data_IF_041175310553
#
_entry.id   IF_041175310553
#
_cell.length_a   1.000
_cell.length_b   1.000
_cell.length_c   1.000
_cell.angle_alpha   90.00
_cell.angle_beta   90.00
_cell.angle_gamma   90.00
#
_symmetry.space_group_name_H-M   'P 1'
#
loop_
_entity.id
_entity.type
_entity.pdbx_description
1 polymer ?
#
# COMPACT_ATOMS: atom_id res chain seq x y z
N UNK A 1 50.41 5.38 1.96
CA UNK A 1 49.42 6.65 2.28
C UNK A 1 48.32 5.83 2.02
N UNK A 2 47.26 5.47 2.63
CA UNK A 2 45.95 4.81 1.97
C UNK A 2 44.86 5.06 1.02
N UNK A 3 45.41 4.71 -0.13
CA UNK A 3 43.74 4.60 -0.82
C UNK A 3 42.30 3.91 -0.34
N UNK A 4 41.75 4.90 -0.06
CA UNK A 4 40.42 4.37 0.41
C UNK A 4 39.47 5.05 -0.40
N UNK A 5 38.85 4.59 -1.00
CA UNK A 5 37.76 4.38 -1.87
C UNK A 5 36.50 5.03 -1.43
N UNK A 6 36.79 6.55 -3.02
CA UNK A 6 35.39 6.27 -3.82
C UNK A 6 33.81 5.79 -4.06
N UNK A 7 33.51 5.46 -2.48
CA UNK A 7 32.12 4.85 -2.34
C UNK A 7 30.67 5.74 -3.38
N UNK A 8 30.77 5.03 -4.72
CA UNK A 8 29.45 5.69 -4.95
C UNK A 8 28.34 5.73 -4.20
N UNK A 9 27.70 6.88 -4.47
CA UNK A 9 26.49 7.22 -3.52
C UNK A 9 25.37 7.08 -4.58
N UNK A 10 24.60 5.89 -4.54
CA UNK A 10 23.98 5.28 -5.39
C UNK A 10 22.68 5.15 -4.82
N UNK A 11 22.41 5.49 -3.68
CA UNK A 11 21.51 5.54 -3.28
C UNK A 11 20.33 7.14 -3.02
N UNK A 12 20.17 7.64 -3.57
CA UNK A 12 18.77 8.70 -3.87
C UNK A 12 18.17 8.46 -2.23
N UNK A 13 17.98 9.65 -1.49
CA UNK A 13 17.97 10.08 -0.06
C UNK A 13 17.01 9.04 0.48
N UNK A 14 15.37 9.41 -0.36
CA UNK A 14 14.56 8.39 -0.18
C UNK A 14 14.26 6.81 0.03
N UNK A 15 16.21 5.97 -0.08
CA UNK A 15 15.94 4.83 -0.06
C UNK A 15 16.68 4.47 1.20
N UNK A 16 17.09 5.17 1.94
CA UNK A 16 17.18 5.33 3.67
C UNK A 16 15.72 5.72 4.31
N UNK A 17 14.86 6.04 3.58
CA UNK A 17 13.62 6.35 4.33
C UNK A 17 12.47 5.51 3.61
N UNK A 18 12.97 3.88 4.04
CA UNK A 18 11.74 3.12 3.95
C UNK A 18 11.00 2.68 4.72
N UNK A 19 9.68 2.60 4.68
CA UNK A 19 8.52 2.86 5.33
C UNK A 19 8.43 2.23 6.62
N UNK A 20 9.20 2.89 7.87
CA UNK A 20 9.29 2.37 9.08
C UNK A 20 8.06 2.44 9.64
N UNK A 21 7.15 2.50 9.44
CA UNK A 21 5.46 2.64 9.71
C UNK A 21 4.51 2.13 9.82
N UNK A 22 3.71 1.51 10.64
CA UNK A 22 2.72 0.42 11.17
C UNK A 22 1.38 0.93 9.92
N UNK A 23 0.92 0.50 9.02
CA UNK A 23 -0.13 0.89 8.04
C UNK A 23 -1.43 1.03 8.78
N UNK A 24 -1.53 0.54 9.98
CA UNK A 24 -2.52 0.84 11.24
C UNK A 24 -3.10 2.15 11.62
N UNK A 25 -1.75 2.18 12.52
CA UNK A 25 -1.42 3.18 13.58
C UNK A 25 -0.41 3.96 13.50
N UNK A 26 0.76 4.34 12.33
CA UNK A 26 1.62 4.85 12.03
C UNK A 26 2.49 5.10 12.74
N UNK A 27 2.97 3.93 13.61
CA UNK A 27 3.61 3.97 14.97
C UNK A 27 4.97 3.30 14.10
N UNK A 28 6.16 4.02 14.47
CA UNK A 28 7.29 3.50 13.81
C UNK A 28 7.91 2.14 14.32
N UNK A 29 8.07 1.46 13.09
CA UNK A 29 8.29 -0.10 12.78
C UNK A 29 9.12 -0.71 11.87
N UNK A 30 9.86 -1.48 11.79
CA UNK A 30 10.29 -2.54 10.99
C UNK A 30 10.19 -3.49 9.76
N UNK A 31 8.51 -3.80 9.94
CA UNK A 31 7.57 -4.22 9.30
C UNK A 31 6.77 -3.66 9.27
N UNK A 32 5.19 -4.13 8.31
CA UNK A 32 3.94 -3.57 7.98
C UNK A 32 3.29 -2.95 8.93
N UNK A 33 3.54 -4.41 10.60
CA UNK A 33 2.14 -4.01 11.38
C UNK A 33 3.52 -3.49 12.69
N UNK A 34 3.29 -2.98 13.65
CA UNK A 34 4.12 -3.08 14.99
C UNK A 34 3.44 -4.18 15.53
N UNK A 35 4.08 -4.92 16.87
CA UNK A 35 3.93 -5.83 17.79
C UNK A 35 2.52 -5.52 18.51
N UNK A 36 2.12 -4.19 18.84
CA UNK A 36 0.67 -4.35 19.40
C UNK A 36 -0.46 -4.50 18.25
N UNK A 37 0.05 -4.08 17.20
CA UNK A 37 -1.71 -4.35 16.42
C UNK A 37 -1.65 -6.10 16.12
N UNK A 38 0.01 -6.53 15.70
CA UNK A 38 -0.13 -7.82 15.41
C UNK A 38 -0.74 -8.60 16.87
N UNK A 39 -0.68 -8.68 18.11
CA UNK A 39 -1.05 -8.99 19.21
C UNK A 39 -2.68 -9.05 19.32
N UNK A 40 -3.28 -8.10 18.72
CA UNK A 40 -5.03 -7.81 18.50
C UNK A 40 -5.29 -8.24 17.58
N UNK A 41 -4.91 -9.14 16.45
CA UNK A 41 -5.05 -10.34 15.85
C UNK A 41 -6.24 -9.52 14.94
N UNK A 42 -7.57 -10.41 15.20
CA UNK A 42 -8.72 -9.80 14.21
C UNK A 42 -9.34 -8.64 14.17
N UNK A 43 -9.10 -7.90 15.29
CA UNK A 43 -9.42 -6.29 14.88
C UNK A 43 -8.15 -5.57 13.81
N UNK A 44 -7.15 -6.38 14.20
CA UNK A 44 -6.22 -5.53 13.13
C UNK A 44 -6.62 -6.34 11.97
N UNK A 45 -6.33 -7.24 11.16
CA UNK A 45 -7.25 -8.09 9.98
C UNK A 45 -8.31 -7.20 9.85
N UNK A 46 -9.52 -6.80 10.19
CA UNK A 46 -10.93 -5.90 9.99
C UNK A 46 -10.16 -4.38 9.44
N UNK A 47 -9.61 -4.03 10.47
CA UNK A 47 -9.03 -2.39 9.93
C UNK A 47 -8.29 -2.78 9.07
N UNK A 48 -7.65 -3.57 8.65
CA UNK A 48 -6.51 -3.59 7.55
C UNK A 48 -7.27 -4.09 5.97
N UNK A 49 -8.50 -4.99 6.16
CA UNK A 49 -9.25 -5.51 4.90
C UNK A 49 -10.26 -4.25 4.64
N UNK A 50 -11.00 -3.65 5.34
CA UNK A 50 -11.60 -2.34 5.43
C UNK A 50 -10.87 -1.26 4.92
N UNK A 51 -9.29 -0.90 6.07
CA UNK A 51 -9.37 0.65 4.52
C UNK A 51 -8.93 -0.23 3.02
N UNK A 52 -8.32 -1.38 2.80
CA UNK A 52 -8.22 -1.75 1.35
C UNK A 52 -9.72 -1.92 0.88
N UNK A 53 -11.20 -2.53 1.45
CA UNK A 53 -12.11 -2.37 0.46
C UNK A 53 -12.71 -0.66 -0.05
N UNK A 54 -12.34 0.00 0.99
CA UNK A 54 -12.67 1.45 1.00
C UNK A 54 -11.79 2.14 0.02
N UNK A 55 -10.55 1.81 -0.09
CA UNK A 55 -9.61 1.86 -1.39
C UNK A 55 -10.38 1.63 -2.69
N UNK A 56 -10.30 0.35 -3.12
CA UNK A 56 -10.59 -0.36 -4.03
C UNK A 56 -12.32 0.06 -4.25
N UNK A 57 -13.46 0.19 -3.41
CA UNK A 57 -15.00 1.11 -3.89
C UNK A 57 -14.49 2.54 -4.66
N UNK A 58 -13.49 3.22 -3.61
CA UNK A 58 -13.26 4.89 -4.35
C UNK A 58 -12.32 4.76 -6.12
N UNK A 59 -11.25 4.03 -5.66
CA UNK A 59 -11.06 3.59 -7.76
C UNK A 59 -12.35 3.32 -8.23
N UNK A 60 -13.21 2.06 -7.72
CA UNK A 60 -14.17 1.38 -8.83
C UNK A 60 -15.17 2.69 -9.72
N UNK A 61 -15.59 3.30 -8.37
CA UNK A 61 -16.16 4.81 -8.50
C UNK A 61 -15.92 5.65 -9.65
N UNK A 62 -14.52 5.54 -9.50
CA UNK A 62 -13.62 6.63 -10.31
C UNK A 62 -13.91 5.88 -11.46
N UNK A 63 -13.23 5.18 -11.87
CA UNK A 63 -13.45 4.47 -13.27
C UNK A 63 -14.54 4.17 -13.82
N UNK A 64 -15.61 3.68 -13.29
CA UNK A 64 -17.12 4.11 -13.84
C UNK A 64 -17.20 5.48 -14.37
N UNK A 65 -16.91 6.22 -13.67
CA UNK A 65 -17.32 7.75 -13.97
C UNK A 65 -15.94 7.95 -15.35
N UNK A 66 -15.12 7.80 -15.57
CA UNK A 66 -14.38 7.54 -16.77
C UNK A 66 -14.54 6.92 -18.28
N UNK A 67 -15.27 5.54 -17.35
CA UNK A 67 -15.99 4.46 -18.29
C UNK A 67 -16.86 5.79 -19.33
N UNK A 68 -18.24 5.82 -18.31
CA UNK A 68 -19.13 7.20 -18.68
C UNK A 68 -18.30 8.62 -19.54
N UNK A 69 -17.41 8.76 -18.78
CA UNK A 69 -17.32 10.27 -20.04
C UNK A 69 -16.49 9.50 -21.26
N UNK A 70 -15.68 8.18 -21.42
CA UNK A 70 -14.87 8.10 -22.73
C UNK A 70 -16.24 7.27 -23.50
N UNK A 71 -17.36 6.57 -23.08
CA UNK A 71 -18.02 5.90 -24.09
C UNK A 71 -17.02 3.93 -23.80
N UNK A 72 -16.18 4.46 -22.73
CA UNK A 72 -15.45 2.80 -23.17
C UNK A 72 -16.61 1.91 -22.07
N UNK A 73 -16.57 0.74 -22.85
CA UNK A 73 -17.25 -0.14 -21.71
C UNK A 73 -16.21 -1.40 -21.25
N UNK A 74 -14.83 -0.86 -21.37
CA UNK A 74 -13.38 -1.34 -20.89
C UNK A 74 -13.16 -1.01 -19.07
N UNK A 75 -13.12 -1.84 -18.52
CA UNK A 75 -12.70 -1.35 -16.83
C UNK A 75 -11.42 -0.88 -17.17
N UNK A 76 -10.48 -1.35 -18.13
CA UNK A 76 -9.04 -0.66 -17.85
C UNK A 76 -9.35 0.90 -18.83
N UNK A 77 -9.26 1.92 -18.26
CA UNK A 77 -9.14 3.50 -18.47
C UNK A 77 -8.33 3.63 -19.21
N UNK A 78 -7.98 3.84 -20.51
CA UNK A 78 -6.52 4.47 -21.08
C UNK A 78 -6.50 5.74 -21.33
N UNK A 79 -7.48 6.55 -20.47
CA UNK A 79 -7.46 8.27 -20.80
C UNK A 79 -5.84 8.91 -20.60
N UNK A 80 -5.73 9.52 -21.80
CA UNK A 80 -4.27 10.42 -21.21
C UNK A 80 -4.72 11.81 -21.34
N UNK A 81 -6.09 12.22 -21.14
CA UNK A 81 -6.01 13.79 -21.50
C UNK A 81 -5.20 14.09 -20.23
N UNK A 82 -4.71 15.27 -20.46
CA UNK A 82 -3.99 16.25 -19.52
C UNK A 82 -5.05 16.97 -18.66
N UNK A 83 -6.10 17.79 -19.60
CA UNK A 83 -6.86 18.49 -19.28
C UNK A 83 -7.83 17.99 -18.31
N UNK A 84 -8.09 16.66 -17.94
CA UNK A 84 -8.75 15.70 -17.28
C UNK A 84 -8.45 15.62 -15.71
N UNK A 85 -9.10 16.76 -15.29
CA UNK A 85 -8.76 16.99 -13.60
C UNK A 85 -9.06 15.25 -12.88
N UNK A 86 -9.73 14.28 -13.55
CA UNK A 86 -9.53 12.64 -12.82
C UNK A 86 -8.76 12.07 -13.36
N UNK A 87 -7.19 12.20 -14.14
CA UNK A 87 -6.59 12.00 -14.65
C UNK A 87 -5.47 11.56 -13.64
N UNK A 88 -4.54 12.10 -12.75
CA UNK A 88 -4.16 11.96 -11.95
C UNK A 88 -4.32 11.45 -10.93
N UNK A 89 -6.07 11.84 -10.28
CA UNK A 89 -6.64 11.32 -8.95
C UNK A 89 -6.31 10.07 -9.26
N UNK A 90 -7.18 9.24 -10.55
CA UNK A 90 -7.01 7.79 -11.09
C UNK A 90 -5.53 6.92 -10.80
N UNK A 91 -4.44 7.75 -11.32
CA UNK A 91 -3.24 7.27 -11.60
C UNK A 91 -2.78 7.09 -9.82
N UNK A 92 -2.94 8.34 -8.94
CA UNK A 92 -2.75 8.01 -8.18
C UNK A 92 -3.56 7.02 -6.94
N UNK A 93 -4.63 6.80 -7.26
CA UNK A 93 -5.67 5.62 -6.17
C UNK A 93 -5.16 4.08 -6.70
N UNK A 94 -4.65 3.96 -8.03
CA UNK A 94 -4.53 2.57 -8.77
C UNK A 94 -2.86 2.48 -8.04
N UNK A 95 -2.07 3.42 -7.78
CA UNK A 95 -1.15 2.91 -7.41
C UNK A 95 -1.19 3.11 -5.39
N UNK A 96 -2.37 3.72 -5.06
CA UNK A 96 -2.27 3.26 -3.57
C UNK A 96 -3.37 2.25 -3.46
N UNK A 97 -4.18 1.44 -4.30
CA UNK A 97 -4.75 0.98 -4.21
C UNK A 97 -3.90 -0.87 -4.36
N UNK A 98 -3.08 -0.93 -5.91
CA UNK A 98 -1.67 -1.39 -5.54
C UNK A 98 -0.68 -1.93 -3.99
N UNK A 99 -0.56 -1.01 -3.52
CA UNK A 99 0.53 -0.43 -2.39
C UNK A 99 -0.83 -1.14 -0.95
N UNK A 100 -1.59 -0.84 -0.96
CA UNK A 100 -2.68 -1.53 -0.17
C UNK A 100 -2.98 -2.70 0.08
N UNK A 101 -3.06 -3.37 -1.16
CA UNK A 101 -3.37 -4.90 -1.64
C UNK A 101 -2.09 -5.37 -0.96
N UNK A 102 -0.93 -5.40 -1.33
CA UNK A 102 0.47 -6.03 -0.56
C UNK A 102 0.60 -5.42 0.46
N UNK A 103 0.36 -4.48 1.06
CA UNK A 103 0.52 -4.17 2.95
C UNK A 103 -0.90 -5.04 3.36
N UNK A 104 -1.95 -5.63 2.61
CA UNK A 104 -2.77 -6.27 3.40
C UNK A 104 -2.55 -7.81 3.35
N UNK A 105 -1.61 -7.95 1.75
CA UNK A 105 -1.00 -9.60 1.89
C UNK A 105 0.06 -9.60 3.25
N UNK A 106 0.91 -8.62 3.11
CA UNK A 106 2.08 -9.14 4.05
C UNK A 106 1.61 -9.30 5.30
N UNK A 107 0.03 -7.66 5.98
CA UNK A 107 -0.01 -7.91 7.30
C UNK A 107 -1.05 -8.83 7.57
N UNK A 108 -1.53 -9.52 6.45
CA UNK A 108 -2.19 -11.28 6.56
C UNK A 108 -0.96 -11.93 7.14
N UNK A 109 -0.32 -12.45 6.42
CA UNK A 109 1.40 -12.97 6.63
C UNK A 109 1.52 -13.31 7.93
N UNK A 110 1.78 -11.60 8.61
CA UNK A 110 2.09 -11.29 10.20
C UNK A 110 1.40 -12.02 11.28
N UNK A 111 -0.18 -11.64 10.56
CA UNK A 111 -1.29 -11.75 11.64
C UNK A 111 -1.12 -13.08 11.91
N UNK A 112 -1.25 -14.15 10.73
CA UNK A 112 -1.27 -15.57 10.50
C UNK A 112 -0.29 -16.17 11.61
N UNK A 113 1.43 -15.91 11.35
CA UNK A 113 2.16 -16.22 11.47
C UNK A 113 2.60 -16.31 13.22
N UNK A 114 1.56 -14.82 13.72
CA UNK A 114 1.67 -14.82 15.39
C UNK A 114 0.44 -15.65 15.79
N UNK A 115 -0.68 -15.75 15.06
CA UNK A 115 -1.24 -16.73 15.33
C UNK A 115 -1.00 -18.40 15.63
N UNK A 116 -0.07 -18.69 14.74
CA UNK A 116 1.09 -20.13 14.81
C UNK A 116 1.58 -19.72 15.79
N UNK A 117 2.18 -18.64 16.16
CA UNK A 117 3.27 -18.91 17.46
C UNK A 117 2.50 -19.00 18.60
N UNK A 118 1.46 -18.03 18.97
CA UNK A 118 0.63 -18.56 19.98
C UNK A 118 -0.09 -19.79 20.07
N UNK A 119 -0.14 -20.93 19.03
CA UNK A 119 -0.70 -22.41 19.15
C UNK A 119 0.25 -23.26 19.22
N UNK A 120 1.77 -22.92 19.55
CA UNK A 120 2.65 -24.00 19.60
C UNK A 120 3.04 -24.14 20.89
N UNK A 121 1.86 -23.62 22.02
CA UNK A 121 2.87 -23.43 23.16
C UNK A 121 2.36 -25.15 24.34
#
# INVERSE_FOLDING_TARGET
FLTQDRSYFTGTVKQYFQSEHCVLCDAQCKGVLCESCVVRGAPAYFALSTRQRLLERKHDLLVQHCMRCSGSHERAVKCVSLDCQHLYTRLKLERQQRTAREHCLQGGHALNDAAVANFNW
#
